data_IF_197589699006
#
_entry.id   IF_197589699006
#
_cell.length_a   1.000
_cell.length_b   1.000
_cell.length_c   1.000
_cell.angle_alpha   90.00
_cell.angle_beta   90.00
_cell.angle_gamma   90.00
#
_symmetry.space_group_name_H-M   'P 1'
#
loop_
_entity.id
_entity.type
_entity.pdbx_description
1 polymer ?
#
# COMPACT_ATOMS: atom_id res chain seq x y z
N UNK A 1 10.25 13.82 19.34
CA UNK A 1 10.95 13.47 18.65
C UNK A 1 10.14 13.57 17.34
N UNK A 2 10.27 14.63 16.34
CA UNK A 2 9.79 15.14 15.10
C UNK A 2 9.99 13.82 14.13
N UNK A 3 9.15 13.61 13.32
CA UNK A 3 9.37 11.86 12.60
C UNK A 3 8.11 12.35 11.23
N UNK A 4 9.00 12.20 10.59
CA UNK A 4 8.22 11.50 8.74
C UNK A 4 7.59 10.12 8.89
N UNK A 5 6.29 9.79 8.19
CA UNK A 5 5.86 8.81 7.90
C UNK A 5 5.96 8.69 6.42
N UNK A 6 6.23 7.44 6.00
CA UNK A 6 6.37 7.21 4.44
C UNK A 6 5.13 5.52 5.20
N UNK A 7 4.61 5.64 3.73
CA UNK A 7 3.41 4.64 3.60
C UNK A 7 3.73 4.37 2.13
N UNK A 8 3.85 2.87 1.89
CA UNK A 8 3.13 2.41 0.52
C UNK A 8 1.63 1.65 0.64
N UNK A 9 1.24 2.23 -0.57
CA UNK A 9 -0.18 1.38 -0.54
C UNK A 9 -0.24 0.59 -2.00
N UNK A 10 -0.17 -0.70 -1.27
CA UNK A 10 -0.05 -1.61 -2.11
C UNK A 10 -0.99 -2.11 -2.41
N UNK A 11 -1.37 -2.92 -3.67
CA UNK A 11 -2.98 -3.21 -4.05
C UNK A 11 -3.45 -4.91 -3.37
N UNK A 12 -2.50 -5.34 -2.77
CA UNK A 12 -2.28 -6.60 -1.80
C UNK A 12 -2.07 -6.52 -0.22
N UNK A 13 -0.65 -5.79 0.13
CA UNK A 13 -0.26 -5.53 1.40
C UNK A 13 0.01 -4.08 1.14
N UNK A 14 0.12 -3.74 2.39
CA UNK A 14 0.15 -2.01 2.51
C UNK A 14 1.51 -2.05 3.74
N UNK A 15 2.61 -1.27 3.49
CA UNK A 15 3.95 -1.56 4.45
C UNK A 15 3.89 0.45 4.82
N UNK A 16 5.04 0.34 6.14
CA UNK A 16 5.11 1.57 6.57
C UNK A 16 6.67 1.77 7.02
N UNK A 17 6.81 3.03 7.01
CA UNK A 17 8.33 3.00 7.67
C UNK A 17 8.64 4.86 8.13
N UNK A 18 9.12 4.84 8.82
CA UNK A 18 9.18 6.16 9.93
C UNK A 18 10.88 6.37 9.69
N UNK A 19 10.85 8.17 9.67
CA UNK A 19 12.27 8.23 10.04
C UNK A 19 12.44 9.67 10.82
N UNK A 20 13.16 9.85 11.98
CA UNK A 20 13.46 10.65 13.15
C UNK A 20 14.42 11.78 12.91
N UNK A 21 13.89 12.53 13.49
CA UNK A 21 15.12 13.99 13.07
C UNK A 21 15.75 13.95 14.31
N UNK A 22 17.21 13.92 14.48
CA UNK A 22 18.00 14.35 15.55
C UNK A 22 18.78 15.08 15.10
N UNK A 23 19.12 16.54 15.83
CA UNK A 23 20.28 17.54 15.47
C UNK A 23 20.25 18.14 14.48
N UNK A 24 19.02 18.35 13.96
CA UNK A 24 18.73 18.50 12.23
C UNK A 24 18.91 17.36 11.34
N UNK A 25 19.47 16.18 11.44
CA UNK A 25 19.55 14.88 10.56
C UNK A 25 18.55 14.21 10.46
N UNK A 26 18.14 13.48 9.68
CA UNK A 26 16.75 12.24 9.59
C UNK A 26 18.14 11.12 9.84
N UNK A 27 17.28 10.09 10.44
CA UNK A 27 18.03 9.06 11.05
C UNK A 27 17.64 8.14 9.78
N UNK A 28 18.30 6.97 9.82
CA UNK A 28 17.92 5.81 8.65
C UNK A 28 16.53 5.61 8.68
N UNK A 29 15.77 5.33 7.93
CA UNK A 29 14.24 4.67 7.87
C UNK A 29 14.24 3.18 8.29
N UNK A 30 12.96 3.53 9.28
CA UNK A 30 12.94 2.18 9.79
C UNK A 30 11.48 1.63 9.65
N UNK A 31 11.54 0.70 9.33
CA UNK A 31 9.62 -0.16 8.84
C UNK A 31 9.31 -0.06 9.99
N UNK A 32 8.06 0.24 10.07
CA UNK A 32 6.96 -0.17 11.57
C UNK A 32 6.01 -1.24 11.43
N UNK A 33 5.91 -2.26 12.04
CA UNK A 33 5.30 -3.57 12.17
C UNK A 33 3.82 -3.03 12.54
N UNK A 34 3.21 -3.04 11.44
CA UNK A 34 1.80 -2.87 10.91
C UNK A 34 0.87 -4.08 11.71
N UNK A 35 1.73 -5.15 11.48
CA UNK A 35 0.72 -6.48 11.74
C UNK A 35 1.41 -7.28 13.00
N UNK A 36 0.67 -7.86 13.50
CA UNK A 36 0.95 -8.62 14.77
C UNK A 36 2.51 -9.48 14.74
N UNK A 37 3.06 -9.76 13.67
CA UNK A 37 4.22 -10.41 13.46
C UNK A 37 4.99 -9.74 12.31
N UNK A 38 4.74 -8.87 11.99
CA UNK A 38 5.79 -8.03 10.72
C UNK A 38 5.35 -7.02 10.52
N UNK A 39 6.04 -6.16 9.49
CA UNK A 39 5.71 -4.72 9.09
C UNK A 39 4.88 -5.14 8.06
N UNK A 40 4.69 -6.02 7.28
CA UNK A 40 3.35 -6.12 6.27
C UNK A 40 2.11 -6.07 6.82
N UNK A 41 0.88 -5.54 6.49
CA UNK A 41 -0.48 -5.75 6.52
C UNK A 41 -1.21 -5.91 5.59
N UNK A 42 -2.25 -6.99 5.07
CA UNK A 42 -3.57 -6.87 4.12
C UNK A 42 -3.82 -5.59 3.47
N UNK A 43 -3.67 -5.04 2.34
CA UNK A 43 -4.71 -4.26 1.84
C UNK A 43 -6.73 -4.29 1.98
N UNK A 44 -6.73 -4.17 2.98
CA UNK A 44 -7.98 -5.06 3.50
C UNK A 44 -8.86 -3.94 3.96
N UNK A 45 -9.74 -3.52 4.02
CA UNK A 45 -10.78 -2.54 4.85
C UNK A 45 -12.16 -3.56 5.31
N UNK A 46 -12.51 -3.41 6.27
CA UNK A 46 -13.50 -3.85 6.56
C UNK A 46 -14.40 -2.84 7.51
N UNK A 47 -15.49 -2.69 6.65
CA UNK A 47 -16.82 -1.70 7.67
C UNK A 47 -17.39 -2.16 9.02
N UNK A 48 -17.35 -1.58 10.06
CA UNK A 48 -18.51 -1.88 11.30
C UNK A 48 -19.66 -0.85 11.40
N UNK A 49 -19.83 -1.84 12.53
CA UNK A 49 -21.40 -1.28 12.63
C UNK A 49 -21.55 0.72 12.94
N UNK A 50 -20.18 1.48 13.53
CA UNK A 50 -20.24 2.45 13.62
C UNK A 50 -20.01 3.57 12.33
N UNK A 51 -20.09 2.60 11.48
CA UNK A 51 -19.67 3.18 10.21
C UNK A 51 -18.22 3.50 10.08
N UNK A 52 -17.19 3.45 10.86
CA UNK A 52 -15.67 3.26 10.63
C UNK A 52 -15.34 2.05 9.56
N UNK A 53 -14.15 1.96 9.42
CA UNK A 53 -13.58 0.93 9.00
C UNK A 53 -12.31 0.56 9.77
N UNK A 54 -12.02 -1.00 9.97
CA UNK A 54 -10.95 -1.64 10.56
C UNK A 54 -10.27 -1.87 9.34
N UNK A 55 -9.17 -2.54 9.24
CA UNK A 55 -7.83 -2.75 8.74
C UNK A 55 -7.15 -3.76 8.59
N UNK A 56 -6.62 -4.44 7.93
CA UNK A 56 -5.67 -5.06 7.77
C UNK A 56 -5.97 -6.58 7.59
N UNK A 57 -5.08 -7.25 8.77
CA UNK A 57 -5.22 -8.53 9.86
C UNK A 57 -6.60 -8.74 10.25
N UNK A 58 -7.36 -7.87 10.68
CA UNK A 58 -8.40 -7.93 11.48
C UNK A 58 -9.33 -7.59 10.57
N UNK A 59 -9.21 -7.00 9.68
CA UNK A 59 -10.55 -6.96 8.62
C UNK A 59 -10.41 -8.31 7.83
N UNK A 60 -9.20 -8.95 7.17
CA UNK A 60 -9.06 -9.88 6.64
C UNK A 60 -9.78 -10.95 7.12
N UNK A 61 -9.86 -11.19 8.56
CA UNK A 61 -10.29 -12.31 9.87
C UNK A 61 -11.88 -12.27 8.97
N UNK A 62 -12.21 -11.11 9.09
CA UNK A 62 -13.68 -10.97 9.41
C UNK A 62 -14.49 -11.53 7.86
N UNK A 63 -13.75 -11.47 6.49
CA UNK A 63 -14.19 -12.31 5.32
C UNK A 63 -15.02 -12.92 5.43
N UNK A 64 -14.53 -14.41 6.21
CA UNK A 64 -15.01 -15.75 6.01
C UNK A 64 -16.53 -15.31 6.36
N UNK A 65 -16.85 -14.84 7.51
CA UNK A 65 -18.41 -14.42 8.30
C UNK A 65 -19.00 -13.19 7.51
N UNK A 66 -18.49 -12.24 7.20
CA UNK A 66 -19.18 -10.92 6.57
C UNK A 66 -17.90 -10.26 5.40
N UNK A 67 -18.05 -11.11 4.40
CA UNK A 67 -17.38 -10.95 3.21
C UNK A 67 -18.10 -9.53 2.22
N UNK A 68 -19.30 -9.45 2.54
CA UNK A 68 -19.72 -8.25 1.96
C UNK A 68 -19.69 -7.13 2.65
N UNK A 69 -19.13 -6.99 3.88
CA UNK A 69 -19.02 -5.83 4.70
C UNK A 69 -16.85 -5.73 4.38
N UNK A 70 -16.26 -6.45 3.40
CA UNK A 70 -15.11 -6.21 3.54
C UNK A 70 -14.69 -6.06 1.94
N UNK A 71 -13.87 -5.12 1.92
CA UNK A 71 -13.41 -4.49 0.52
C UNK A 71 -12.09 -4.83 0.42
N UNK A 72 -11.61 -5.32 -0.87
CA UNK A 72 -10.40 -5.48 -1.55
C UNK A 72 -10.18 -5.47 -2.79
N UNK A 73 -8.87 -4.77 -2.79
CA UNK A 73 -8.76 -4.60 -4.28
C UNK A 73 -8.91 -2.99 -4.82
N UNK A 74 -9.52 -2.23 -4.21
CA UNK A 74 -10.25 -0.89 -3.92
C UNK A 74 -9.38 0.42 -4.60
N UNK A 75 -7.82 0.24 -4.53
CA UNK A 75 -6.81 0.92 -4.97
C UNK A 75 -6.90 0.51 -6.73
N UNK A 76 -6.91 -0.92 -7.50
CA UNK A 76 -7.33 -0.87 -8.84
C UNK A 76 -8.11 0.08 -9.60
N UNK A 77 -9.51 -0.13 -8.42
CA UNK A 77 -10.87 0.89 -8.61
C UNK A 77 -11.04 2.40 -8.85
N UNK A 78 -9.96 2.89 -8.19
CA UNK A 78 -9.53 4.36 -7.75
C UNK A 78 -9.65 5.21 -9.43
N UNK A 79 -10.97 5.81 -9.29
CA UNK A 79 -11.40 6.94 -10.71
C UNK A 79 -11.94 6.05 -11.17
N UNK A 80 -12.66 5.61 -11.15
CA UNK A 80 -13.76 4.75 -11.54
C UNK A 80 -15.34 5.19 -11.45
N UNK A 81 -16.08 5.37 -12.18
CA UNK A 81 -17.54 6.72 -11.61
C UNK A 81 -18.63 5.73 -10.89
N UNK A 82 -18.25 4.21 -10.82
CA UNK A 82 -19.11 3.36 -10.37
C UNK A 82 -18.13 2.94 -9.14
N UNK A 83 -18.85 3.18 -7.43
CA UNK A 83 -18.57 3.40 -6.24
C UNK A 83 -18.63 1.34 -6.20
N UNK A 84 -18.23 1.40 -4.85
CA UNK A 84 -17.93 0.06 -4.62
C UNK A 84 -19.00 -0.48 -3.48
N UNK A 85 -19.68 -1.68 -3.35
CA UNK A 85 -20.46 -1.91 -2.44
C UNK A 85 -19.84 -2.68 -1.31
N UNK A 86 -20.09 -1.53 -0.19
CA UNK A 86 -19.68 -2.37 0.91
C UNK A 86 -20.43 -2.07 1.95
N UNK A 87 -21.01 -3.67 2.23
CA UNK A 87 -22.55 -4.02 3.29
C UNK A 87 -23.60 -3.61 2.20
N UNK A 88 -24.50 -3.14 2.72
CA UNK A 88 -25.37 -1.58 1.83
C UNK A 88 -24.96 -0.58 0.98
N UNK A 89 -23.98 0.12 1.22
CA UNK A 89 -23.46 1.36 0.81
C UNK A 89 -22.45 0.87 0.20
N UNK A 90 -22.82 2.51 -0.89
CA UNK A 90 -22.10 2.88 -2.08
C UNK A 90 -20.39 3.71 -1.60
N UNK A 91 -19.51 3.25 -1.83
CA UNK A 91 -18.11 3.54 -1.34
C UNK A 91 -17.34 4.04 -2.47
N UNK A 92 -16.86 5.34 -2.75
CA UNK A 92 -16.38 5.69 -3.55
C UNK A 92 -14.56 4.96 -3.12
N UNK A 93 -13.86 4.66 -4.11
CA UNK A 93 -12.49 3.78 -4.06
C UNK A 93 -11.60 5.07 -3.13
N UNK A 94 -11.67 5.97 -3.75
CA UNK A 94 -10.47 6.92 -3.20
C UNK A 94 -11.18 7.08 -1.64
N UNK A 95 -11.85 6.90 -1.25
CA UNK A 95 -12.44 6.88 0.57
C UNK A 95 -12.04 5.66 0.89
N UNK A 96 -12.11 4.99 0.55
CA UNK A 96 -11.28 3.33 1.10
C UNK A 96 -9.66 3.56 1.05
N UNK A 97 -9.09 4.43 -0.01
CA UNK A 97 -7.86 4.84 -0.04
C UNK A 97 -7.79 5.36 1.22
N UNK A 98 -7.88 6.28 1.60
CA UNK A 98 -7.98 7.44 2.45
C UNK A 98 -8.10 7.09 4.04
N UNK A 99 -8.92 5.78 4.26
CA UNK A 99 -9.59 5.49 4.83
C UNK A 99 -8.44 4.22 5.50
N UNK A 100 -7.50 3.78 4.49
CA UNK A 100 -6.27 2.89 5.28
C UNK A 100 -5.59 3.47 5.13
N UNK A 101 -4.84 5.00 5.03
CA UNK A 101 -3.85 6.07 4.76
C UNK A 101 -4.29 6.29 6.55
N UNK A 102 -5.56 6.78 6.67
CA UNK A 102 -6.39 7.18 8.22
C UNK A 102 -5.67 5.70 9.10
N UNK A 103 -5.82 5.17 9.10
CA UNK A 103 -5.32 3.65 10.19
C UNK A 103 -4.30 3.62 10.36
N UNK A 104 -3.49 3.43 8.92
CA UNK A 104 -1.65 3.63 9.16
C UNK A 104 -1.55 4.89 9.72
N UNK A 105 -1.83 5.59 9.56
CA UNK A 105 -1.46 7.30 10.43
C UNK A 105 -1.79 6.80 11.55
N UNK A 106 -3.53 6.35 11.99
CA UNK A 106 -3.35 6.63 13.83
C UNK A 106 -2.55 5.53 14.03
N UNK A 107 -2.33 3.99 13.75
CA UNK A 107 -1.73 2.83 14.11
C UNK A 107 -0.45 3.62 14.60
N UNK A 108 0.14 4.38 13.62
CA UNK A 108 1.81 4.72 13.59
C UNK A 108 1.64 5.70 15.03
N UNK A 109 0.71 6.92 14.62
CA UNK A 109 0.16 7.84 16.28
C UNK A 109 0.33 7.42 17.22
N UNK A 110 -0.76 6.42 17.39
CA UNK A 110 -0.71 5.67 19.05
C UNK A 110 0.87 4.80 19.51
N UNK A 111 1.87 4.32 18.42
CA UNK A 111 3.06 4.14 18.94
C UNK A 111 4.03 5.10 19.41
N UNK A 112 3.78 5.92 18.37
CA UNK A 112 5.07 6.83 18.09
C UNK A 112 4.63 8.03 19.89
N UNK A 113 3.73 8.06 19.55
CA UNK A 113 2.90 8.87 20.68
C UNK A 113 2.53 10.56 20.22
N UNK A 114 2.82 11.02 18.97
CA UNK A 114 2.29 12.19 18.80
C UNK A 114 2.11 11.91 16.84
N UNK A 115 1.29 12.55 15.92
CA UNK A 115 1.57 12.76 14.94
C UNK A 115 2.63 13.16 13.91
N UNK A 116 2.71 12.39 12.81
CA UNK A 116 4.12 13.25 11.81
C UNK A 116 3.88 14.20 12.10
N UNK A 117 4.86 14.76 11.49
CA UNK A 117 5.00 15.77 10.92
C UNK A 117 4.44 15.96 9.44
N UNK A 118 5.05 15.22 8.39
CA UNK A 118 4.42 14.94 7.37
C UNK A 118 4.54 13.28 6.89
N UNK A 119 3.50 12.96 6.01
CA UNK A 119 3.57 11.65 5.21
C UNK A 119 3.63 11.47 4.12
N UNK A 120 4.31 10.91 3.37
CA UNK A 120 4.29 10.59 2.32
C UNK A 120 3.99 9.14 2.27
N UNK A 121 3.20 8.84 0.54
CA UNK A 121 2.25 8.04 0.09
C UNK A 121 2.68 7.52 -0.74
N UNK A 122 3.54 6.44 -0.98
CA UNK A 122 3.69 5.52 -2.45
C UNK A 122 2.55 5.25 -2.51
N UNK A 123 2.52 5.54 -4.19
CA UNK A 123 1.00 4.83 -4.96
C UNK A 123 1.85 4.52 -6.10
N UNK A 124 0.78 3.63 -6.94
CA UNK A 124 1.00 2.84 -8.39
C UNK A 124 0.98 4.07 -9.36
N UNK A 125 1.92 3.62 -10.19
CA UNK A 125 2.57 4.85 -11.35
C UNK A 125 1.35 5.15 -12.04
N UNK A 126 -0.03 4.21 -12.51
CA UNK A 126 -1.00 4.38 -13.13
C UNK A 126 -2.11 5.26 -12.69
N UNK A 127 -1.79 5.79 -11.75
CA UNK A 127 -2.90 6.92 -11.27
C UNK A 127 -3.01 8.13 -11.90
N UNK A 128 -2.36 8.69 -12.22
CA UNK A 128 -2.02 9.86 -13.26
C UNK A 128 -2.49 10.84 -12.57
N UNK A 129 -2.73 12.23 -12.62
CA UNK A 129 -2.91 13.43 -12.01
C UNK A 129 -4.36 13.30 -11.55
N UNK A 130 -5.45 12.63 -12.45
CA UNK A 130 -6.73 13.01 -11.75
C UNK A 130 -6.96 12.12 -10.60
N UNK A 131 -6.31 11.04 -10.43
CA UNK A 131 -7.07 9.65 -9.06
C UNK A 131 -5.92 10.29 -8.04
N UNK A 132 -4.45 10.93 -8.20
CA UNK A 132 -3.96 11.13 -7.29
C UNK A 132 -4.59 12.69 -6.78
N UNK A 133 -5.30 13.57 -7.48
CA UNK A 133 -6.51 14.51 -6.48
C UNK A 133 -7.45 14.25 -6.14
N UNK A 134 -8.12 13.13 -6.58
CA UNK A 134 -9.23 12.33 -5.72
C UNK A 134 -8.95 12.20 -4.56
N UNK A 135 -7.73 11.22 -4.30
CA UNK A 135 -6.96 10.94 -2.93
C UNK A 135 -6.59 11.90 -2.13
N UNK A 136 -5.79 13.45 -3.01
CA UNK A 136 -5.92 14.14 -1.55
C UNK A 136 -6.98 14.98 -1.34
N UNK A 137 -8.01 15.14 -2.03
CA UNK A 137 -8.97 15.80 -1.53
C UNK A 137 -10.06 14.79 -0.30
N UNK A 138 -9.89 13.66 -0.66
CA UNK A 138 -10.30 12.27 0.20
C UNK A 138 -9.53 12.69 1.53
N UNK A 139 -8.18 12.32 1.62
CA UNK A 139 -7.36 12.71 2.58
C UNK A 139 -7.68 14.14 3.32
N UNK A 140 -7.98 15.56 2.90
CA UNK A 140 -8.35 16.58 3.03
C UNK A 140 -9.40 16.68 3.90
N UNK A 141 -10.45 15.95 3.46
CA UNK A 141 -11.78 15.54 4.30
C UNK A 141 -11.41 14.86 5.88
N UNK A 142 -10.32 14.28 5.77
CA UNK A 142 -10.38 13.30 7.35
C UNK A 142 -9.51 14.28 7.92
N UNK A 143 -9.13 15.32 7.54
CA UNK A 143 -7.69 16.60 8.04
C UNK A 143 -6.32 15.69 7.85
N UNK A 144 -6.13 15.13 6.99
CA UNK A 144 -4.87 14.67 6.73
C UNK A 144 -4.28 16.10 5.83
N UNK A 145 -3.64 16.99 6.42
CA UNK A 145 -3.20 18.01 4.96
C UNK A 145 -1.89 17.57 4.50
N UNK A 146 -0.89 17.61 5.70
CA UNK A 146 0.55 17.17 5.47
C UNK A 146 0.93 16.42 5.16
N UNK A 147 0.45 15.94 3.41
CA UNK A 147 0.90 14.64 2.92
C UNK A 147 1.29 14.97 1.58
N UNK A 148 2.12 14.24 1.05
CA UNK A 148 2.70 14.46 -0.52
C UNK A 148 2.45 12.96 -0.98
N UNK A 149 1.76 12.44 -2.26
CA UNK A 149 1.80 11.55 -3.17
C UNK A 149 3.08 11.17 -3.66
N UNK A 150 3.80 10.49 -3.88
CA UNK A 150 4.51 9.79 -4.93
C UNK A 150 5.04 8.54 -5.45
N UNK A 151 4.88 8.86 -6.49
CA UNK A 151 4.91 7.72 -7.29
C UNK A 151 5.77 6.24 -7.33
N UNK A 152 5.45 5.15 -6.75
CA UNK A 152 5.90 4.25 -6.28
C UNK A 152 7.43 3.92 -6.85
N UNK A 153 7.51 4.07 -8.02
CA UNK A 153 8.91 3.57 -8.88
C UNK A 153 9.92 4.31 -8.52
N UNK A 154 9.25 5.93 -8.10
CA UNK A 154 10.25 7.12 -7.34
C UNK A 154 10.73 6.95 -6.29
N UNK A 155 9.85 6.61 -5.18
CA UNK A 155 10.18 5.85 -4.10
C UNK A 155 10.92 4.83 -3.82
N UNK A 156 10.59 3.89 -4.55
CA UNK A 156 11.99 2.56 -4.53
C UNK A 156 13.75 3.32 -5.09
N UNK A 157 13.06 3.66 -5.80
CA UNK A 157 14.40 4.87 -6.38
C UNK A 157 14.68 5.31 -5.38
N UNK A 158 14.56 5.58 -4.64
CA UNK A 158 14.71 6.76 -4.07
C UNK A 158 15.49 5.93 -2.28
N UNK A 159 14.94 4.58 -1.88
CA UNK A 159 15.28 3.98 -1.36
C UNK A 159 16.80 3.16 -1.91
N UNK A 160 16.64 3.40 -2.97
CA UNK A 160 18.03 2.50 -3.38
C UNK A 160 19.01 3.23 -3.52
N UNK A 161 18.91 5.01 -3.40
CA UNK A 161 20.10 6.05 -3.96
C UNK A 161 20.40 6.53 -2.39
N UNK A 162 19.54 6.13 -1.63
CA UNK A 162 20.03 6.02 -0.06
C UNK A 162 21.41 5.42 0.55
N UNK A 163 21.10 3.45 -0.36
CA UNK A 163 21.85 2.82 0.01
C UNK A 163 23.55 2.73 -0.81
N UNK A 164 23.16 3.28 -2.18
CA UNK A 164 24.24 3.20 -3.32
C UNK A 164 24.08 4.36 -4.01
N UNK A 165 25.50 5.12 -4.22
CA UNK A 165 25.73 5.88 -5.55
C UNK A 165 24.72 5.65 -6.57
N UNK A 166 24.18 6.51 -6.90
CA UNK A 166 23.26 6.63 -8.83
C UNK A 166 23.96 7.77 -9.28
N UNK A 167 24.46 7.79 -10.34
CA UNK A 167 25.24 8.24 -11.32
C UNK A 167 24.15 9.55 -11.67
N UNK A 168 24.12 10.78 -12.66
CA UNK A 168 23.33 11.59 -12.92
C UNK A 168 23.14 11.11 -14.58
N UNK A 169 22.34 11.05 -14.64
CA UNK A 169 21.58 11.06 -16.01
C UNK A 169 21.49 9.65 -16.25
N UNK A 170 22.37 8.65 -15.53
CA UNK A 170 22.17 6.87 -15.90
C UNK A 170 20.77 6.41 -15.60
N UNK A 171 20.31 5.66 -17.03
CA UNK A 171 18.79 4.86 -16.65
C UNK A 171 19.28 4.15 -15.99
N UNK A 172 17.96 3.87 -14.77
CA UNK A 172 17.61 3.37 -14.03
C UNK A 172 16.15 2.60 -14.14
N UNK A 173 16.38 0.94 -14.59
CA UNK A 173 14.66 0.78 -13.86
C UNK A 173 14.16 -0.02 -12.81
N UNK A 174 12.93 0.51 -12.26
CA UNK A 174 12.48 -0.18 -11.52
C UNK A 174 11.65 -1.04 -12.12
N UNK A 175 11.42 -2.21 -11.65
CA UNK A 175 10.53 -3.37 -12.01
C UNK A 175 10.09 -3.92 -10.41
N UNK A 176 8.13 -3.86 -10.11
CA UNK A 176 7.56 -4.11 -9.00
C UNK A 176 6.85 -5.20 -9.35
N UNK A 177 6.84 -6.38 -8.99
CA UNK A 177 6.44 -7.32 -9.08
C UNK A 177 5.18 -7.87 -7.97
N UNK A 178 4.37 -7.54 -7.96
CA UNK A 178 3.51 -7.36 -6.78
C UNK A 178 2.59 -8.38 -6.87
N UNK A 179 1.43 -8.43 -5.81
CA UNK A 179 0.68 -9.63 -5.31
C UNK A 179 -0.33 -9.57 -6.53
N UNK A 180 -0.60 -8.63 -7.08
CA UNK A 180 -1.73 -8.31 -7.80
C UNK A 180 -1.56 -7.79 -9.97
N UNK A 181 -0.07 -7.62 -9.91
CA UNK A 181 0.26 -7.14 -11.37
C UNK A 181 1.28 -7.01 -11.38
N UNK A 182 2.11 -6.42 -12.76
CA UNK A 182 3.45 -5.85 -12.80
C UNK A 182 3.55 -4.49 -13.07
N UNK A 183 4.43 -3.55 -12.24
CA UNK A 183 4.75 -2.46 -12.85
C UNK A 183 6.80 -2.33 -13.48
N UNK A 184 7.17 -1.88 -15.06
CA UNK A 184 7.76 -1.17 -14.82
C UNK A 184 8.10 0.29 -15.40
N UNK A 185 9.08 0.92 -14.55
CA UNK A 185 9.30 2.37 -14.84
C UNK A 185 10.92 2.70 -15.14
N UNK A 186 10.98 3.32 -16.31
CA UNK A 186 12.65 4.02 -16.68
C UNK A 186 12.65 4.88 -15.58
N UNK A 187 13.66 5.59 -14.92
CA UNK A 187 13.81 6.58 -14.30
C UNK A 187 15.43 6.93 -14.39
N UNK A 188 15.79 8.47 -14.46
CA UNK A 188 17.01 9.03 -14.43
C UNK A 188 17.14 9.87 -13.36
N UNK A 189 18.07 9.76 -12.74
CA UNK A 189 18.74 10.68 -11.43
C UNK A 189 18.83 11.93 -11.79
N UNK A 190 18.04 12.95 -11.27
CA UNK A 190 17.73 14.31 -11.28
C UNK A 190 18.00 14.99 -9.90
N UNK A 191 18.85 15.21 -8.93
CA UNK A 191 19.07 15.82 -7.52
C UNK A 191 18.41 16.41 -7.13
N UNK A 192 17.09 16.80 -6.17
CA UNK A 192 17.70 15.73 -5.38
C UNK A 192 16.24 14.45 -5.74
N UNK A 193 16.09 14.22 -6.85
CA UNK A 193 14.58 13.14 -6.76
C UNK A 193 15.09 12.34 -7.88
N UNK A 194 14.32 11.40 -8.94
CA UNK A 194 14.21 11.27 -10.38
C UNK A 194 12.76 11.48 -11.32
N UNK A 195 13.29 11.47 -12.17
CA UNK A 195 12.82 11.87 -13.68
C UNK A 195 12.16 10.38 -13.82
N UNK A 196 10.70 10.34 -14.62
CA UNK A 196 9.83 9.40 -15.08
C UNK A 196 10.82 9.27 -16.94
N UNK A 197 11.53 8.49 -17.20
CA UNK A 197 11.97 8.48 -18.83
C UNK A 197 10.90 7.54 -19.58
N UNK A 198 10.22 8.13 -20.64
CA UNK A 198 9.68 6.86 -21.78
C UNK A 198 8.00 6.90 -20.47
N UNK A 199 7.28 5.96 -20.98
CA UNK A 199 6.03 5.22 -20.45
C UNK A 199 6.28 4.31 -19.18
N UNK A 200 5.55 4.37 -18.39
CA UNK A 200 5.34 3.67 -17.31
C UNK A 200 4.85 2.49 -17.90
N UNK A 201 5.12 0.90 -17.82
CA UNK A 201 4.88 0.02 -18.41
C UNK A 201 3.87 -0.62 -16.74
N UNK A 202 2.58 -1.17 -16.96
CA UNK A 202 1.70 -1.44 -15.82
C UNK A 202 1.03 -2.70 -16.78
N UNK A 203 0.88 -3.66 -16.03
CA UNK A 203 -0.21 -4.94 -16.16
C UNK A 203 -0.54 -6.12 -15.31
N UNK A 204 -1.98 -6.63 -15.36
CA UNK A 204 -2.34 -7.54 -14.23
C UNK A 204 -1.59 -8.29 -14.00
N UNK A 205 -1.12 -9.04 -15.45
CA UNK A 205 0.08 -9.98 -15.40
C UNK A 205 1.50 -10.11 -16.23
N UNK A 206 2.24 -10.41 -15.37
CA UNK A 206 2.27 -11.21 -14.30
C UNK A 206 2.22 -10.75 -12.76
N UNK A 207 1.37 -11.49 -11.95
CA UNK A 207 1.48 -11.21 -10.54
C UNK A 207 1.24 -12.43 -9.49
N UNK A 208 1.80 -12.29 -8.28
CA UNK A 208 1.73 -12.66 -7.20
C UNK A 208 0.73 -13.91 -7.06
N UNK A 209 -0.77 -13.26 -7.39
CA UNK A 209 -1.50 -13.86 -7.50
C UNK A 209 -1.92 -15.33 -8.66
N UNK A 210 -1.37 -14.93 -9.88
CA UNK A 210 -0.71 -16.17 -10.79
C UNK A 210 -0.23 -16.96 -10.21
N UNK A 211 0.60 -16.72 -9.29
CA UNK A 211 1.60 -18.03 -8.85
C UNK A 211 1.11 -18.37 -7.73
N UNK A 212 0.40 -17.83 -6.99
CA UNK A 212 -0.98 -18.64 -6.12
C UNK A 212 -1.67 -19.50 -6.15
N UNK A 213 -2.34 -19.00 -7.93
CA UNK A 213 -3.21 -19.88 -8.65
C UNK A 213 -2.60 -21.02 -9.01
N UNK A 214 -1.41 -21.03 -9.62
CA UNK A 214 -0.93 -22.29 -10.08
C UNK A 214 0.08 -23.44 -8.87
N UNK A 215 -0.09 -22.93 -7.81
CA UNK A 215 0.03 -23.64 -6.48
C UNK A 215 -0.96 -24.27 -6.13
N UNK A 216 -2.32 -23.60 -6.22
CA UNK A 216 -3.70 -23.95 -6.02
C UNK A 216 -4.36 -25.11 -7.02
N UNK A 217 -4.04 -24.68 -8.60
CA UNK A 217 -4.15 -25.71 -9.47
C UNK A 217 -4.09 -26.83 -9.41
N UNK A 218 -2.37 -26.71 -8.92
CA UNK A 218 -2.05 -28.42 -9.13
C UNK A 218 -2.77 -28.85 -7.64
N UNK A 219 -3.02 -28.05 -6.74
CA UNK A 219 -3.63 -28.96 -5.30
C UNK A 219 -5.29 -29.36 -6.27
N UNK A 220 -5.82 -28.64 -7.06
CA UNK A 220 -6.95 -29.35 -7.57
C UNK A 220 -6.83 -30.15 -8.22
N UNK A 221 -6.19 -30.45 -9.01
CA UNK A 221 -5.06 -31.87 -9.99
C UNK A 221 -5.04 -32.74 -9.13
N UNK A 222 -4.66 -32.94 -7.30
CA UNK A 222 -4.75 -33.97 -6.83
C UNK A 222 -6.16 -34.11 -6.03
N UNK A 223 -6.93 -33.38 -5.93
CA UNK A 223 -8.42 -33.57 -5.64
C UNK A 223 -9.21 -32.83 -6.01
N UNK A 224 -9.26 -33.28 -7.16
CA UNK A 224 -10.71 -32.82 -8.23
C UNK A 224 -12.02 -33.17 -7.19
N UNK A 225 -12.17 -34.08 -6.68
CA UNK A 225 -13.35 -34.51 -6.45
C UNK A 225 -13.90 -33.39 -4.89
N UNK A 226 -12.55 -33.17 -4.15
CA UNK A 226 -13.14 -32.42 -3.30
C UNK A 226 -13.23 -30.83 -3.27
N UNK A 227 -12.26 -30.31 -4.56
CA UNK A 227 -12.56 -29.20 -4.86
C UNK A 227 -13.88 -29.13 -5.77
N UNK A 228 -14.13 -30.08 -6.66
CA UNK A 228 -15.45 -29.84 -7.18
C UNK A 228 -16.49 -29.77 -6.79
N UNK A 229 -16.87 -30.47 -5.45
CA UNK A 229 -17.90 -30.34 -4.25
C UNK A 229 -17.96 -29.15 -3.50
N UNK A 230 -17.09 -28.12 -3.69
CA UNK A 230 -17.25 -26.73 -2.84
C UNK A 230 -18.53 -25.77 -3.28
N UNK A 231 -18.75 -25.71 -2.52
CA UNK A 231 -20.29 -24.59 -2.06
C UNK A 231 -20.00 -23.21 -1.58
N UNK A 232 -19.93 -22.15 -2.76
CA UNK A 232 -19.11 -20.94 -2.08
C UNK A 232 -20.59 -19.73 -1.78
N UNK A 233 -21.65 -20.55 -1.93
CA UNK A 233 -22.81 -20.34 -1.11
C UNK A 233 -22.85 -20.54 1.12
N UNK A 234 -21.63 -22.00 0.96
CA UNK A 234 -21.95 -22.75 2.31
C UNK A 234 -20.53 -21.64 2.89
N UNK A 235 -20.50 -21.27 4.05
CA UNK A 235 -19.41 -20.82 4.90
C UNK A 235 -18.40 -21.41 5.24
N UNK A 236 -18.98 -22.39 5.51
CA UNK A 236 -17.39 -23.67 6.27
C UNK A 236 -16.59 -24.49 4.70
N UNK A 237 -17.32 -24.29 3.30
CA UNK A 237 -16.86 -24.45 2.20
C UNK A 237 -16.07 -23.29 1.77
N UNK A 238 -16.64 -21.94 1.92
CA UNK A 238 -15.53 -21.12 1.89
C UNK A 238 -14.63 -20.57 2.74
N UNK A 239 -14.68 -21.10 4.25
CA UNK A 239 -13.51 -21.03 5.09
C UNK A 239 -12.20 -21.83 4.56
N UNK A 240 -12.74 -23.05 4.03
CA UNK A 240 -12.03 -24.33 3.92
C UNK A 240 -10.91 -23.74 2.21
N UNK A 241 -11.44 -23.37 1.37
CA UNK A 241 -11.20 -22.66 0.24
C UNK A 241 -9.62 -21.21 0.26
N UNK A 242 -10.87 -20.63 1.34
CA UNK A 242 -10.12 -19.14 2.10
C UNK A 242 -8.80 -19.88 2.85
N UNK A 243 -8.74 -20.65 3.47
CA UNK A 243 -7.64 -21.47 4.54
C UNK A 243 -6.56 -22.17 2.91
N UNK A 244 -7.22 -22.89 2.43
CA UNK A 244 -6.06 -23.47 1.12
C UNK A 244 -5.88 -22.26 0.38
N UNK A 245 -6.29 -21.48 0.27
CA UNK A 245 -5.28 -20.41 -0.59
C UNK A 245 -4.12 -19.26 0.38
N UNK A 246 -4.69 -19.38 1.58
CA UNK A 246 -3.85 -18.90 2.06
C UNK A 246 -2.81 -20.00 2.44
N UNK A 247 -2.64 -20.73 2.48
CA UNK A 247 -2.00 -22.08 2.37
C UNK A 247 -0.57 -22.00 1.41
N UNK A 248 -1.29 -21.80 0.03
CA UNK A 248 -1.15 -21.78 -0.91
C UNK A 248 0.31 -20.26 -0.99
N UNK A 249 -0.09 -19.09 -0.40
CA UNK A 249 0.47 -17.82 -0.91
C UNK A 249 1.71 -18.49 0.62
N UNK A 250 1.42 -18.78 1.47
CA UNK A 250 2.90 -19.35 2.76
C UNK A 250 3.48 -19.98 2.30
N UNK A 251 3.20 -20.90 1.77
CA UNK A 251 3.61 -21.78 0.86
C UNK A 251 4.83 -20.92 -0.28
N UNK A 252 4.25 -20.29 -1.60
CA UNK A 252 5.36 -19.59 -2.28
C UNK A 252 5.95 -18.97 -1.26
N UNK A 253 5.99 -18.00 -0.54
CA UNK A 253 6.42 -16.98 0.50
C UNK A 253 7.57 -17.87 1.33
N UNK A 254 7.46 -19.23 1.37
CA UNK A 254 8.36 -20.37 2.14
C UNK A 254 9.44 -20.86 1.26
N UNK A 255 8.78 -20.81 -0.13
CA UNK A 255 9.65 -21.49 -1.21
C UNK A 255 10.90 -20.57 -1.40
N UNK A 256 10.52 -19.59 -1.32
CA UNK A 256 11.51 -18.36 -2.09
C UNK A 256 13.04 -18.31 -0.96
N UNK A 257 12.96 -19.04 0.06
CA UNK A 257 13.76 -19.47 1.18
C UNK A 257 14.45 -20.26 1.14
N UNK A 258 13.38 -21.53 1.29
CA UNK A 258 13.34 -23.20 1.90
C UNK A 258 13.54 -24.07 0.26
N UNK A 259 14.03 -25.04 0.00
CA UNK A 259 14.13 -25.97 -1.02
C UNK A 259 12.80 -26.88 -1.27
N UNK A 260 11.93 -26.65 0.21
CA UNK A 260 10.14 -27.34 -0.14
C UNK A 260 10.08 -27.02 1.33
N UNK A 261 8.99 -27.27 1.21
CA UNK A 261 7.18 -27.25 1.51
C UNK A 261 6.37 -27.87 1.86
N UNK A 262 5.60 -28.34 3.14
CA UNK A 262 4.06 -29.08 3.24
C UNK A 262 3.00 -27.81 3.50
N UNK A 263 2.09 -27.99 2.88
CA UNK A 263 1.20 -27.41 3.09
C UNK A 263 -0.29 -28.61 3.57
N UNK A 264 -0.93 -27.69 4.51
CA UNK A 264 -2.16 -28.21 4.71
C UNK A 264 -3.39 -28.18 4.13
N UNK A 265 -4.01 -29.26 3.33
CA UNK A 265 -5.05 -29.58 3.01
C UNK A 265 -6.51 -30.00 3.57
N UNK A 266 -6.83 -28.99 3.97
CA UNK A 266 -8.21 -28.92 4.91
C UNK A 266 -9.60 -29.06 4.18
N UNK A 267 -10.07 -29.67 3.60
CA UNK A 267 -10.92 -29.33 2.70
C UNK A 267 -12.32 -30.38 2.99
N UNK A 268 -13.89 -30.25 2.84
CA UNK A 268 -14.73 -31.32 2.99
C UNK A 268 -14.31 -32.48 3.26
N UNK A 269 -13.96 -33.85 4.01
CA UNK A 269 -14.02 -35.07 3.43
C UNK A 269 -12.31 -35.44 3.08
N UNK A 270 -11.01 -34.44 3.23
CA UNK A 270 -9.92 -34.51 3.07
C UNK A 270 -9.19 -33.98 4.20
N UNK A 271 -8.67 -34.45 4.97
CA UNK A 271 -7.50 -33.75 5.47
C UNK A 271 -5.82 -34.35 5.50
N UNK A 272 -5.27 -33.72 5.06
CA UNK A 272 -3.68 -34.24 4.57
C UNK A 272 -3.06 -32.85 4.99
N UNK A 273 -1.30 -33.72 4.93
CA UNK A 273 -0.06 -32.63 4.14
C UNK A 273 0.15 -33.04 2.41
N UNK A 274 0.20 -31.73 2.13
CA UNK A 274 1.03 -31.72 0.70
C UNK A 274 2.49 -31.19 0.51
N UNK A 275 3.22 -32.11 0.55
CA UNK A 275 4.74 -31.56 0.15
C UNK A 275 5.04 -30.87 -1.71
N UNK A 276 6.04 -29.91 -1.22
CA UNK A 276 6.15 -29.67 -2.65
C UNK A 276 7.71 -29.05 -2.68
N UNK A 277 8.75 -29.53 -3.66
CA UNK A 277 9.37 -28.66 -3.99
C UNK A 277 10.38 -27.40 -4.30
N UNK A 278 10.62 -26.38 -4.13
CA UNK A 278 11.17 -25.47 -4.98
C UNK A 278 11.64 -25.63 -5.99
N UNK A 279 11.92 -26.56 -6.85
CA UNK A 279 11.89 -26.92 -8.26
C UNK A 279 11.03 -27.20 -9.08
N UNK A 280 9.67 -28.14 -8.38
CA UNK A 280 8.54 -28.03 -8.54
C UNK A 280 7.84 -26.47 -8.86
N UNK A 281 7.39 -26.11 -7.63
CA UNK A 281 6.57 -24.94 -7.47
C UNK A 281 7.76 -23.96 -8.62
N UNK A 282 8.93 -23.89 -8.84
CA UNK A 282 9.97 -22.90 -9.78
C UNK A 282 8.88 -23.28 -11.87
N UNK A 283 8.87 -24.49 -11.66
CA UNK A 283 8.51 -25.09 -13.15
C UNK A 283 7.05 -24.77 -13.24
N UNK A 284 6.05 -24.21 -12.23
CA UNK A 284 4.57 -24.01 -12.24
C UNK A 284 5.02 -22.51 -12.45
N UNK A 285 5.63 -21.99 -11.52
CA UNK A 285 5.68 -20.28 -12.08
C UNK A 285 6.38 -20.16 -12.99
N UNK A 286 6.95 -20.74 -13.53
CA UNK A 286 7.93 -20.38 -15.06
C UNK A 286 7.51 -19.50 -16.51
N UNK A 287 6.23 -20.26 -16.32
CA UNK A 287 5.29 -19.35 -17.81
C UNK A 287 5.07 -18.21 -17.11
N UNK A 288 4.77 -17.96 -16.10
CA UNK A 288 4.49 -16.70 -15.58
C UNK A 288 5.87 -15.54 -15.29
N UNK A 289 6.90 -16.19 -14.84
CA UNK A 289 7.91 -15.51 -14.53
C UNK A 289 8.77 -15.08 -15.63
N UNK A 290 8.82 -15.93 -17.19
CA UNK A 290 9.49 -15.54 -17.99
C UNK A 290 9.20 -13.95 -18.90
N UNK A 291 7.65 -13.83 -18.34
CA UNK A 291 7.17 -12.68 -19.10
C UNK A 291 8.15 -11.70 -18.50
N UNK A 292 8.56 -11.63 -17.29
CA UNK A 292 8.71 -10.26 -16.27
C UNK A 292 10.16 -9.81 -17.18
N UNK A 293 11.07 -10.25 -17.82
CA UNK A 293 12.16 -9.64 -18.04
C UNK A 293 11.48 -8.81 -20.11
N UNK A 294 10.73 -9.68 -20.44
CA UNK A 294 10.26 -9.08 -21.36
C UNK A 294 9.25 -7.80 -21.58
N UNK A 295 8.68 -7.78 -20.31
CA UNK A 295 7.83 -6.21 -20.14
C UNK A 295 9.18 -5.24 -19.37
N UNK A 296 10.42 -5.72 -18.84
CA UNK A 296 10.96 -4.81 -18.76
C UNK A 296 11.57 -4.40 -20.10
N UNK A 297 11.97 -5.12 -20.68
CA UNK A 297 12.44 -4.64 -22.05
C UNK A 297 11.59 -3.50 -23.03
N UNK A 298 10.05 -4.62 -22.59
CA UNK A 298 9.29 -3.16 -23.43
C UNK A 298 9.52 -1.72 -22.73
N UNK A 299 9.52 -1.84 -21.47
CA UNK A 299 9.25 -0.43 -20.61
C UNK A 299 10.73 0.53 -20.82
N UNK A 300 11.83 -0.33 -21.16
CA UNK A 300 13.42 0.03 -21.21
C UNK A 300 13.22 0.72 -22.88
N UNK A 301 12.29 0.04 -24.22
CA UNK A 301 12.22 0.53 -25.39
C UNK A 301 11.30 1.70 -25.50
N UNK A 302 10.27 1.77 -24.65
CA UNK A 302 10.04 3.13 -24.54
C UNK A 302 10.35 4.30 -23.93
N UNK A 303 11.09 4.24 -22.95
CA UNK A 303 11.93 5.04 -23.24
C UNK A 303 13.45 5.91 -24.43
N UNK A 304 12.79 4.41 -25.91
CA UNK A 304 13.91 4.95 -26.47
C UNK A 304 15.64 4.38 -26.27
N UNK A 305 15.60 3.18 -25.40
CA UNK A 305 16.77 3.38 -25.00
C UNK A 305 17.01 1.88 -25.61
N UNK A 306 18.17 1.29 -25.21
CA UNK A 306 18.14 -0.46 -25.85
C UNK A 306 19.12 -1.20 -24.57
N UNK A 307 18.67 -2.44 -23.90
CA UNK A 307 19.23 -3.25 -22.53
C UNK A 307 20.11 -2.96 -22.37
N UNK A 308 21.18 -2.88 -23.39
CA UNK A 308 22.36 -2.17 -22.70
C UNK A 308 22.89 -1.15 -22.72
N UNK A 309 21.73 0.11 -22.54
CA UNK A 309 22.18 1.13 -22.26
C UNK A 309 21.26 1.25 -20.67
N UNK A 310 20.78 0.27 -20.12
CA UNK A 310 19.93 0.54 -18.91
C UNK A 310 21.43 -0.01 -17.66
N UNK A 311 22.07 0.55 -17.28
CA UNK A 311 23.35 0.46 -15.62
C UNK A 311 22.41 -0.29 -15.00
N UNK A 312 21.29 -0.20 -14.40
CA UNK A 312 20.69 -0.82 -13.01
C UNK A 312 19.31 -1.25 -13.35
N UNK A 313 18.65 -2.61 -13.13
CA UNK A 313 17.87 -3.05 -12.90
C UNK A 313 17.52 -3.31 -11.57
N UNK A 314 16.58 -2.37 -10.65
CA UNK A 314 15.77 -2.62 -9.64
C UNK A 314 14.64 -3.41 -9.28
N UNK A 315 14.78 -4.99 -8.62
CA UNK A 315 13.48 -5.55 -8.52
C UNK A 315 12.66 -5.08 -7.06
N UNK A 316 11.30 -4.71 -7.08
CA UNK A 316 10.60 -4.60 -6.44
C UNK A 316 9.17 -5.49 -5.87
N UNK A 317 8.62 -5.28 -4.79
CA UNK A 317 7.21 -5.71 -4.52
C UNK A 317 7.63 -7.73 -4.00
N UNK A 318 6.85 -8.23 -3.22
CA UNK A 318 7.26 -9.50 -2.92
C UNK A 318 7.64 -10.54 -3.26
N UNK A 319 7.13 -10.33 -5.07
CA UNK A 319 7.62 -11.13 -5.54
C UNK A 319 9.10 -11.59 -6.32
N UNK A 320 10.13 -10.68 -6.29
CA UNK A 320 11.09 -10.43 -6.23
C UNK A 320 11.94 -11.08 -5.13
N UNK A 321 11.56 -11.44 -4.51
CA UNK A 321 12.08 -12.56 -3.38
C UNK A 321 12.49 -13.82 -4.62
N UNK A 322 11.52 -14.24 -5.62
CA UNK A 322 11.89 -15.48 -5.89
C UNK A 322 12.83 -15.79 -6.72
N UNK A 323 14.11 -16.52 -6.13
CA UNK A 323 14.91 -16.74 -6.80
C UNK A 323 15.32 -16.87 -8.61
N UNK A 324 14.23 -17.64 -8.97
CA UNK A 324 14.13 -17.94 -10.50
C UNK A 324 13.77 -16.62 -10.88
N UNK A 325 13.00 -15.46 -10.20
CA UNK A 325 12.74 -14.36 -11.30
C UNK A 325 14.25 -13.33 -11.11
N UNK A 326 15.24 -13.29 -10.63
CA UNK A 326 16.67 -12.65 -10.62
C UNK A 326 17.32 -13.63 -11.56
N UNK A 327 17.09 -14.97 -11.88
CA UNK A 327 17.95 -15.39 -12.74
C UNK A 327 17.24 -15.13 -14.36
N UNK A 328 16.11 -15.29 -14.46
CA UNK A 328 15.25 -14.73 -15.65
C UNK A 328 16.06 -13.50 -16.04
N UNK A 329 15.94 -12.87 -14.97
CA UNK A 329 16.28 -11.17 -15.61
C UNK A 329 17.62 -10.57 -15.59
N UNK A 330 18.56 -11.39 -15.18
CA UNK A 330 19.44 -11.72 -14.96
C UNK A 330 20.42 -12.27 -16.58
N UNK A 331 19.65 -13.07 -17.14
CA UNK A 331 20.02 -13.45 -18.15
C UNK A 331 19.45 -13.19 -19.44
N UNK A 332 18.19 -12.42 -19.11
CA UNK A 332 17.47 -11.69 -20.55
C UNK A 332 18.15 -10.60 -20.64
N UNK A 333 18.63 -9.96 -19.59
CA UNK A 333 19.15 -8.17 -19.94
C UNK A 333 20.63 -8.19 -19.99
N UNK A 334 21.31 -9.48 -19.31
CA UNK A 334 22.77 -9.18 -19.24
C UNK A 334 23.18 -8.78 -17.82
N UNK A 335 22.55 -8.03 -17.11
CA UNK A 335 22.80 -7.43 -15.97
C UNK A 335 21.88 -8.07 -14.84
N UNK A 336 22.62 -8.32 -13.92
CA UNK A 336 22.02 -8.38 -12.78
C UNK A 336 21.40 -8.02 -11.69
N UNK A 337 20.06 -8.00 -11.46
CA UNK A 337 19.04 -7.35 -10.85
C UNK A 337 19.15 -7.09 -9.71
N UNK A 338 19.14 -5.63 -8.80
CA UNK A 338 19.49 -5.58 -7.47
C UNK A 338 18.23 -6.09 -6.85
N UNK A 339 17.79 -6.65 -5.91
CA UNK A 339 16.83 -6.87 -5.02
C UNK A 339 17.39 -6.12 -3.59
N UNK A 340 16.29 -5.99 -2.85
CA UNK A 340 16.45 -5.75 -1.40
C UNK A 340 16.38 -6.81 -0.59
N UNK A 341 16.76 -7.00 0.43
CA UNK A 341 16.85 -7.82 1.53
C UNK A 341 15.33 -7.94 1.77
N UNK A 342 14.31 -6.68 2.37
CA UNK A 342 13.31 -6.80 2.60
C UNK A 342 12.62 -5.70 1.10
N UNK A 343 12.43 -6.34 -0.33
CA UNK A 343 12.01 -5.61 -1.48
C UNK A 343 10.19 -5.34 -0.99
N UNK A 344 9.37 -6.11 -0.49
CA UNK A 344 8.37 -5.17 -0.19
C UNK A 344 8.29 -3.82 0.60
N UNK A 345 9.23 -3.79 1.32
CA UNK A 345 9.45 -2.48 2.40
C UNK A 345 10.27 -1.51 1.38
N UNK A 346 10.41 -1.24 0.32
CA UNK A 346 11.71 -0.70 -0.80
C UNK A 346 10.51 0.97 -0.91
N UNK A 347 9.42 0.61 -1.25
CA UNK A 347 8.45 1.57 -1.27
C UNK A 347 8.42 2.39 -0.14
N UNK A 348 7.90 2.17 1.17
CA UNK A 348 7.41 2.88 2.19
C UNK A 348 8.53 3.41 2.45
N UNK A 349 10.01 2.88 2.85
CA UNK A 349 11.05 3.26 3.11
C UNK A 349 11.58 4.61 2.23
N UNK A 350 11.03 4.18 0.99
CA UNK A 350 11.57 5.56 0.04
C UNK A 350 10.60 6.99 -0.48
N UNK A 351 9.37 6.21 0.42
CA UNK A 351 8.17 7.41 0.65
C UNK A 351 8.99 8.17 1.76
N UNK A 352 9.16 7.46 2.73
CA UNK A 352 9.67 8.27 4.09
C UNK A 352 11.22 9.30 3.94
N UNK A 353 11.79 8.82 3.44
CA UNK A 353 13.00 9.83 2.73
C UNK A 353 12.20 10.39 1.90
N UNK A 354 11.28 10.52 0.65
CA UNK A 354 10.81 11.69 0.30
C UNK A 354 10.05 12.51 0.90
N UNK A 355 9.63 12.08 2.38
CA UNK A 355 8.96 13.44 3.55
C UNK A 355 10.28 14.17 3.71
N UNK A 356 11.02 13.24 3.84
CA UNK A 356 12.34 13.90 4.49
C UNK A 356 12.80 14.97 3.74
N UNK A 357 12.85 15.03 2.49
CA UNK A 357 12.99 16.20 1.22
C UNK A 357 12.34 17.01 0.98
N UNK A 358 11.21 16.97 1.62
CA UNK A 358 9.62 18.13 1.44
C UNK A 358 10.09 19.36 2.73
N UNK A 359 10.39 18.37 4.34
CA UNK A 359 10.29 19.31 4.87
C UNK A 359 11.87 19.75 5.24
N UNK A 360 12.89 19.00 4.43
CA UNK A 360 14.31 20.10 4.27
C UNK A 360 14.13 21.11 3.24
N UNK A 361 13.65 20.54 2.03
CA UNK A 361 13.64 22.14 1.09
C UNK A 361 12.69 23.25 1.40
N UNK A 362 11.59 23.23 2.32
CA UNK A 362 10.78 23.73 3.21
C UNK A 362 11.86 24.90 4.15
N UNK A 363 12.86 24.65 4.76
CA UNK A 363 13.71 24.84 5.68
C UNK A 363 14.49 26.08 5.03
N UNK A 364 15.21 25.60 4.07
CA UNK A 364 15.76 26.69 2.86
C UNK A 364 14.92 27.53 1.96
N UNK A 365 13.91 27.63 2.09
CA UNK A 365 13.78 29.53 1.61
C UNK A 365 14.04 30.41 1.43
N UNK A 366 15.39 30.72 1.50
CA UNK A 366 15.44 31.74 1.32
C UNK A 366 16.81 31.27 0.44
N UNK A 367 16.64 32.07 -1.21
CA UNK A 367 17.22 31.15 -2.54
C UNK A 367 16.93 30.59 -3.48
N UNK A 368 16.17 30.68 -4.40
CA UNK A 368 16.31 29.91 -6.19
C UNK A 368 15.10 29.50 -6.52
N UNK A 369 14.90 29.70 -7.59
CA UNK A 369 13.87 29.23 -8.04
C UNK A 369 13.04 28.00 -8.18
N UNK A 370 11.76 27.98 -8.47
CA UNK A 370 10.90 26.80 -8.72
C UNK A 370 11.18 26.02 -10.02
N UNK A 371 11.89 24.48 -10.19
CA UNK A 371 11.81 23.86 -11.34
C UNK A 371 11.59 22.60 -10.18
N UNK A 372 11.00 21.89 -9.57
CA UNK A 372 10.61 20.51 -9.25
C UNK A 372 9.24 19.82 -9.41
N UNK A 373 8.60 18.79 -10.13
CA UNK A 373 7.84 18.25 -10.26
C UNK A 373 6.84 17.92 -8.92
N UNK A 374 6.39 18.67 -7.59
CA UNK A 374 5.68 18.42 -6.57
C UNK A 374 5.09 19.73 -6.76
N UNK A 375 3.54 19.37 -7.47
CA UNK A 375 2.79 20.19 -7.46
C UNK A 375 2.22 20.70 -6.04
N UNK A 376 3.00 21.70 -5.61
CA UNK A 376 1.96 23.00 -5.09
C UNK A 376 1.56 23.53 -5.65
N UNK A 377 -0.22 23.57 -5.98
CA UNK A 377 -0.72 25.18 -6.47
C UNK A 377 -1.17 25.84 -5.54
N UNK A 378 -0.69 27.17 -5.59
CA UNK A 378 -1.35 27.99 -4.89
C UNK A 378 -2.27 29.16 -5.79
N UNK A 379 -2.82 29.14 -5.32
CA UNK A 379 -4.77 29.40 -5.71
C UNK A 379 -4.02 30.54 -7.66
N UNK A 380 -4.71 30.53 -8.80
CA UNK A 380 -4.50 31.24 -9.89
C UNK A 380 -5.20 32.39 -9.67
N UNK A 381 -5.19 33.65 -9.76
CA UNK A 381 -5.67 35.11 -10.16
C UNK A 381 -5.76 34.90 -12.12
N UNK A 382 -7.23 34.60 -12.24
CA UNK A 382 -7.31 34.63 -14.01
C UNK A 382 -7.45 36.29 -14.41
N UNK A 383 -6.17 36.75 -15.15
CA UNK A 383 -6.33 37.82 -16.07
C UNK A 383 -6.17 37.18 -17.49
N UNK A 384 -6.19 37.80 -18.43
CA UNK A 384 -5.96 37.81 -20.18
C UNK A 384 -5.75 36.94 -20.92
N UNK A 385 -6.58 36.39 -22.06
CA UNK A 385 -6.32 36.19 -22.96
C UNK A 385 -6.29 34.71 -23.86
N UNK A 386 -7.54 34.47 -24.12
CA UNK A 386 -7.97 33.66 -25.63
C UNK A 386 -9.10 33.72 -26.47
N UNK A 387 -9.05 34.65 -27.26
CA UNK A 387 -9.24 35.12 -28.26
C UNK A 387 -8.86 34.04 -29.50
N UNK A 388 -9.36 32.73 -30.35
CA UNK A 388 -9.36 32.20 -31.23
C UNK A 388 -9.99 30.83 -30.86
N UNK A 389 -11.17 30.22 -30.87
CA UNK A 389 -11.85 28.69 -31.18
C UNK A 389 -13.31 29.03 -31.24
N UNK A 390 -13.27 28.37 -32.63
CA UNK A 390 -14.79 28.13 -33.09
C UNK A 390 -15.96 27.90 -32.44
N UNK A 391 -17.15 28.99 -32.25
CA UNK A 391 -18.15 28.41 -31.32
C UNK A 391 -18.56 27.42 -31.56
N UNK A 392 -18.61 26.56 -30.09
CA UNK A 392 -19.24 25.55 -30.12
C UNK A 392 -20.97 25.25 -30.20
N UNK A 393 -21.29 24.61 -31.07
CA UNK A 393 -22.90 23.92 -31.68
C UNK A 393 -23.63 24.03 -30.44
N UNK A 394 -24.68 24.67 -30.22
CA UNK A 394 -25.66 25.03 -29.24
C UNK A 394 -26.31 23.35 -29.04
N UNK A 395 -26.50 22.68 -27.68
CA UNK A 395 -27.05 21.50 -27.83
C UNK A 395 -28.43 21.79 -27.21
N UNK A 396 -29.30 21.24 -27.45
CA UNK A 396 -30.69 21.10 -27.42
C UNK A 396 -31.20 20.93 -25.87
N UNK A 397 -31.88 22.09 -25.45
CA UNK A 397 -31.95 22.14 -23.92
C UNK A 397 -32.04 20.92 -23.35
N UNK A 398 -31.58 20.24 -21.92
CA UNK A 398 -32.34 19.24 -21.58
C UNK A 398 -32.57 19.83 -20.17
N UNK A 399 -34.39 19.90 -19.54
CA UNK A 399 -34.41 19.68 -18.41
C UNK A 399 -34.16 18.81 -17.87
N UNK A 400 -33.05 19.23 -16.74
CA UNK A 400 -32.19 18.48 -15.75
C UNK A 400 -33.22 18.77 -14.04
N UNK A 401 -34.67 17.93 -13.75
CA UNK A 401 -34.50 18.94 -12.56
C UNK A 401 -33.83 18.27 -11.73
N UNK A 402 -33.20 19.48 -10.89
CA UNK A 402 -31.93 19.43 -9.92
C UNK A 402 -32.43 18.58 -8.83
N UNK A 403 -31.47 17.49 -8.24
CA UNK A 403 -32.09 16.56 -7.63
C UNK A 403 -31.82 17.21 -6.05
N UNK A 404 -32.62 17.55 -4.99
CA UNK A 404 -32.56 18.15 -3.69
C UNK A 404 -31.42 17.63 -3.13
N UNK A 405 -30.06 17.72 -3.15
CA UNK A 405 -28.77 17.05 -2.56
C UNK A 405 -29.30 18.24 -0.86
N UNK A 406 -29.21 17.44 -0.26
CA UNK A 406 -29.21 17.32 1.10
C UNK A 406 -27.64 17.51 1.78
N UNK A 407 -27.94 19.15 2.23
CA UNK A 407 -26.88 19.77 2.79
C UNK A 407 -26.08 19.03 3.60
N UNK A 408 -24.57 18.62 3.97
CA UNK A 408 -24.23 17.88 5.00
C UNK A 408 -24.55 18.37 6.65
N UNK A 409 -24.56 16.80 7.03
CA UNK A 409 -25.26 17.65 8.35
C UNK A 409 -24.65 18.21 9.52
N UNK A 410 -24.28 19.40 9.31
CA UNK A 410 -23.19 19.73 10.61
C UNK A 410 -23.72 19.68 11.93
N UNK A 411 -25.12 19.29 12.19
CA UNK A 411 -25.46 18.46 13.94
C UNK A 411 -24.77 17.52 13.79
N UNK A 412 -24.70 16.59 12.73
CA UNK A 412 -24.27 15.48 13.15
C UNK A 412 -22.32 15.35 13.60
N UNK A 413 -21.94 16.51 13.24
CA UNK A 413 -20.37 17.02 12.81
C UNK A 413 -19.97 17.35 14.29
N UNK A 414 -20.63 18.12 14.76
CA UNK A 414 -20.73 18.87 15.72
C UNK A 414 -21.13 17.65 17.39
N UNK A 415 -22.21 16.67 17.05
CA UNK A 415 -22.43 15.75 18.15
C UNK A 415 -21.12 14.92 18.22
N UNK A 416 -20.47 14.33 17.28
CA UNK A 416 -19.33 13.64 17.19
C UNK A 416 -18.05 14.32 17.69
N UNK A 417 -18.21 15.72 17.72
CA UNK A 417 -17.06 16.54 18.19
C UNK A 417 -17.46 16.33 19.78
N UNK A 418 -18.60 16.55 20.17
CA UNK A 418 -18.95 16.51 21.61
C UNK A 418 -18.54 15.07 22.16
N UNK A 419 -19.32 14.10 21.60
CA UNK A 419 -18.94 12.60 22.08
C UNK A 419 -17.71 12.47 22.18
N UNK A 420 -15.91 12.68 21.09
CA UNK A 420 -14.96 12.97 21.61
C UNK A 420 -14.25 13.24 22.99
N UNK A 421 -15.06 14.67 22.81
CA UNK A 421 -14.81 15.26 23.87
C UNK A 421 -14.89 14.76 25.38
N UNK A 422 -16.61 14.49 25.43
CA UNK A 422 -17.02 13.84 26.61
C UNK A 422 -15.95 12.11 26.84
N UNK A 423 -15.65 11.70 25.67
CA UNK A 423 -14.91 9.89 26.07
C UNK A 423 -13.65 10.62 26.75
N UNK A 424 -12.51 11.30 25.94
CA UNK A 424 -11.49 12.06 26.20
C UNK A 424 -11.43 12.39 27.86
N UNK A 425 -12.56 13.50 28.43
CA UNK A 425 -12.75 13.51 29.91
C UNK A 425 -13.11 12.49 30.82
N UNK A 426 -13.79 11.56 30.14
CA UNK A 426 -14.13 10.04 30.95
C UNK A 426 -13.02 9.53 30.99
N UNK A 427 -11.76 9.32 30.44
CA UNK A 427 -10.62 8.96 29.95
C UNK A 427 -9.39 9.26 31.48
N UNK A 428 -9.97 10.45 31.09
CA UNK A 428 -8.94 11.38 32.37
C UNK A 428 -9.02 11.21 33.40
N UNK A 429 -10.51 11.33 33.61
CA UNK A 429 -11.50 11.23 35.18
C UNK A 429 -11.36 9.95 35.60
N UNK A 430 -11.32 8.76 34.92
CA UNK A 430 -10.72 7.12 35.10
C UNK A 430 -9.19 7.12 35.53
N UNK A 431 -8.43 7.85 34.64
CA UNK A 431 -6.77 7.84 35.13
C UNK A 431 -6.63 8.43 35.97
N UNK A 432 -7.65 9.46 36.60
CA UNK A 432 -6.97 10.42 38.01
C UNK A 432 -7.41 9.34 39.32
N UNK A 433 -8.97 8.51 38.88
CA UNK A 433 -9.46 7.56 40.10
C UNK A 433 -8.34 6.91 40.45
N UNK A 434 -7.92 6.10 39.24
CA UNK A 434 -6.89 5.17 39.24
C UNK A 434 -5.37 5.37 40.11
N UNK A 435 -5.22 6.73 39.39
CA UNK A 435 -3.98 7.06 40.66
C UNK A 435 -4.37 7.62 42.16
N UNK A 436 -5.53 7.84 42.19
CA UNK A 436 -5.88 7.97 43.85
C UNK A 436 -5.93 7.16 44.59
N UNK A 437 -6.92 5.47 43.69
CA UNK A 437 -6.53 4.61 44.23
C UNK A 437 -5.35 3.66 44.40
N UNK A 438 -4.35 3.72 43.65
CA UNK A 438 -3.25 3.45 43.78
C UNK A 438 -1.89 3.86 44.15
N UNK A 439 -2.46 5.10 44.90
CA UNK A 439 -1.48 6.42 45.82
C UNK A 439 -1.74 5.64 47.39
N UNK A 440 -3.17 5.11 48.27
CA UNK A 440 -3.59 4.79 49.02
C UNK A 440 -3.03 3.67 49.25
N UNK A 441 -2.38 2.65 48.75
CA UNK A 441 -2.09 1.24 48.99
C UNK A 441 -0.61 1.53 49.26
N UNK A 442 0.03 2.03 49.20
CA UNK A 442 1.62 2.44 49.74
C UNK A 442 1.47 3.30 51.27
N UNK A 443 1.27 2.13 52.56
CA UNK A 443 2.19 2.81 53.80
C UNK A 443 1.11 2.16 55.03
N UNK A 444 2.00 1.16 55.73
CA UNK A 444 1.40 0.81 57.06
C UNK A 444 0.33 -0.11 56.82
N UNK A 445 1.02 -1.05 57.48
CA UNK A 445 0.45 -2.27 58.58
C UNK A 445 0.21 -3.85 57.94
N UNK A 446 1.29 -4.52 58.02
CA UNK A 446 1.08 -6.41 58.12
C UNK A 446 2.86 -6.69 58.91
N UNK A 447 3.08 -6.03 59.96
CA UNK A 447 3.60 -6.97 60.97
C UNK A 447 2.74 -7.08 62.14
N UNK A 448 1.98 -7.92 62.12
CA UNK A 448 1.36 -9.03 63.40
C UNK A 448 0.26 -9.97 62.94
N UNK A 449 0.53 -10.78 62.43
CA UNK A 449 -0.10 -11.90 62.78
C UNK A 449 0.51 -13.26 62.01
N UNK A 450 1.50 -13.69 62.57
CA UNK A 450 2.13 -15.20 62.75
C UNK A 450 2.26 -15.45 64.05
N UNK A 451 1.93 -15.60 64.87
CA UNK A 451 1.71 -16.50 65.94
C UNK A 451 0.81 -17.48 65.65
#
# INVERSE_FOLDING_TARGET
>A
MPYVLGVHLGATVTTAATARRDGGRWTATVPVPLATNGPVVPTVLCKVQDGSFVAGEAAARQEISHHEWVARGFTSRLGDDLPLVVGSEFVPAQRLVAAMIEWVSDVVTQRQGYPPEHIAVAHSSSWGPHRVHLVQQALSQLGITEVTLVPEPIAVALDYASKQRVQEQHPLVVANVGGSGFDATVLRRRHPSFEVVGSPLSTEHPSGQDLDDALFELIGEQFPAQIGELDTSDVNHRAALAKLRGECVRAREALSHQAGVSMWVDLPGVRTEFGISRARYEQLARPHLERVPELISQAVQSASLRPDDVETVVLAGGIARTPMLKQLVSERLQTPPLVDVAPELTAASGAALAAQQVLSTSTDRGSIAETSVLMRVDGFDTDDDVDNEPEPVERPPIDVEPMPIEPPDEARAKRMKIIKLVVAALLITVGIVITFMTKDHSITGVMDLFK
#
